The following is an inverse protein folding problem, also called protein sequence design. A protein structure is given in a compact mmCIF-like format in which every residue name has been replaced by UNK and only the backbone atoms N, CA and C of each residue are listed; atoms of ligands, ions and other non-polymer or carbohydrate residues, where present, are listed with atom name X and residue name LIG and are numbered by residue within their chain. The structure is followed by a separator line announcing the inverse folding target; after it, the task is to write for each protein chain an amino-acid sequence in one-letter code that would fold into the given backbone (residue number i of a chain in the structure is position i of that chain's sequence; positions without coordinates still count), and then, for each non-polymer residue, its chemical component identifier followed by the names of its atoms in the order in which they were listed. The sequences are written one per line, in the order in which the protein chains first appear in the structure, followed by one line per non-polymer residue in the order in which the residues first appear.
data_IF_979652732817
#
_entry.id   IF_979652732817
#
_cell.length_a   1.000
_cell.length_b   1.000
_cell.length_c   1.000
_cell.angle_alpha   90.00
_cell.angle_beta   90.00
_cell.angle_gamma   90.00
#
_symmetry.space_group_name_H-M   'P 1'
#
loop_
_entity.id
_entity.type
_entity.pdbx_description
1 polymer ?
#
# COMPACT_ATOMS: atom_id res chain seq x y z
N UNK A 1 28.04 20.83 -2.17
CA UNK A 1 26.54 20.04 -2.60
C UNK A 1 26.96 18.41 -1.72
N UNK A 2 25.87 17.84 -1.10
CA UNK A 2 25.63 16.97 -0.56
C UNK A 2 25.90 15.63 -1.45
N UNK A 3 26.91 14.58 -0.60
CA UNK A 3 27.52 13.52 -1.48
C UNK A 3 26.62 12.28 -1.74
N UNK A 4 25.17 12.83 -1.28
CA UNK A 4 24.13 11.78 -0.93
C UNK A 4 23.20 11.87 -1.95
N UNK A 5 22.49 10.31 -2.52
CA UNK A 5 21.82 9.86 -3.48
C UNK A 5 20.27 10.88 -2.95
N UNK A 6 19.89 11.15 -3.97
CA UNK A 6 18.72 11.81 -3.96
C UNK A 6 17.52 11.19 -3.82
N UNK A 7 16.49 11.10 -2.90
CA UNK A 7 15.50 9.98 -2.80
C UNK A 7 13.73 10.67 -2.80
N UNK A 8 13.39 10.52 -3.52
CA UNK A 8 11.53 10.70 -3.96
C UNK A 8 11.08 9.97 -2.74
N UNK A 9 10.43 10.51 -1.85
CA UNK A 9 8.90 9.36 -0.96
C UNK A 9 8.15 9.97 -1.75
N UNK A 10 7.26 9.09 -2.18
CA UNK A 10 5.76 9.88 -2.77
C UNK A 10 4.39 9.86 -2.12
N UNK A 11 4.80 9.19 -0.72
CA UNK A 11 3.37 9.30 0.16
C UNK A 11 3.90 9.28 1.41
N UNK A 12 3.28 9.88 2.30
CA UNK A 12 3.45 10.17 3.76
C UNK A 12 3.37 8.89 4.52
N UNK A 13 4.70 9.15 4.83
CA UNK A 13 4.95 7.90 5.70
C UNK A 13 5.11 8.13 7.44
N UNK A 14 5.74 6.98 8.49
CA UNK A 14 5.54 6.92 9.76
C UNK A 14 7.01 8.01 10.09
N UNK A 15 6.56 8.99 10.67
CA UNK A 15 7.85 9.78 11.08
C UNK A 15 9.15 9.63 11.43
N UNK A 16 9.05 8.26 11.86
CA UNK A 16 10.39 7.25 11.78
C UNK A 16 10.91 7.22 10.87
N UNK A 17 10.29 6.33 9.82
CA UNK A 17 10.74 5.94 8.28
C UNK A 17 10.96 7.13 7.89
N UNK A 18 10.95 8.68 7.57
CA UNK A 18 11.24 9.68 7.13
C UNK A 18 12.43 10.06 7.83
N UNK A 19 12.45 10.53 8.61
CA UNK A 19 13.12 10.99 9.98
C UNK A 19 15.07 10.05 9.28
N UNK A 20 14.69 9.28 9.39
CA UNK A 20 15.64 7.97 8.99
C UNK A 20 15.97 8.04 7.48
N UNK A 21 15.35 8.23 6.48
CA UNK A 21 15.29 8.49 5.30
C UNK A 21 16.23 9.43 4.99
N UNK A 22 16.14 10.77 5.64
CA UNK A 22 16.41 12.23 5.99
C UNK A 22 17.75 11.81 6.18
N UNK A 23 18.10 11.38 7.16
CA UNK A 23 19.49 11.02 7.98
C UNK A 23 20.37 10.79 6.66
N UNK A 24 19.80 9.43 5.87
CA UNK A 24 20.37 8.68 5.10
C UNK A 24 20.74 8.87 3.97
N UNK A 25 19.98 10.15 3.12
CA UNK A 25 19.13 10.80 1.51
C UNK A 25 19.15 11.96 1.76
N UNK A 26 19.42 12.76 0.48
CA UNK A 26 18.80 13.25 -0.06
C UNK A 26 16.90 14.00 -0.06
N UNK A 27 16.37 13.86 0.80
CA UNK A 27 15.07 13.38 0.69
C UNK A 27 14.10 14.71 0.24
N UNK A 28 13.61 13.88 -0.64
CA UNK A 28 11.97 14.84 -1.40
C UNK A 28 11.31 14.12 -0.44
N UNK A 29 10.37 15.26 0.42
CA UNK A 29 9.09 14.12 0.92
C UNK A 29 7.71 15.12 0.09
N UNK A 30 6.77 14.00 0.22
CA UNK A 30 5.24 14.50 -0.43
C UNK A 30 5.03 14.58 1.15
N UNK A 31 4.91 15.96 1.43
CA UNK A 31 4.00 15.99 3.17
C UNK A 31 2.59 16.34 2.89
N UNK A 32 2.18 16.74 2.15
CA UNK A 32 0.86 16.69 1.81
C UNK A 32 -0.59 15.50 1.72
N UNK A 33 0.65 14.47 1.60
CA UNK A 33 -0.01 13.20 0.70
C UNK A 33 -0.66 13.06 -0.39
N UNK A 34 -0.83 13.66 -1.34
CA UNK A 34 -1.46 14.27 -2.47
C UNK A 34 -0.94 12.80 -3.18
N UNK A 35 -2.01 12.51 -3.71
CA UNK A 35 -1.49 11.75 -5.09
C UNK A 35 -0.97 12.10 -6.17
N UNK A 36 0.17 12.42 -6.63
CA UNK A 36 0.75 12.48 -8.00
C UNK A 36 0.31 12.25 -9.41
N UNK A 37 -0.48 12.78 -10.23
CA UNK A 37 -0.61 12.39 -11.79
C UNK A 37 0.56 12.44 -12.39
N UNK A 38 0.33 11.18 -13.58
CA UNK A 38 1.76 10.48 -13.89
C UNK A 38 2.46 11.55 -14.58
N UNK A 39 1.91 12.81 -14.86
CA UNK A 39 2.90 13.98 -15.33
C UNK A 39 3.65 14.30 -14.03
N UNK A 40 3.33 14.78 -13.14
CA UNK A 40 4.07 15.61 -11.59
C UNK A 40 4.85 13.78 -11.22
N UNK A 41 4.74 12.90 -11.40
CA UNK A 41 5.62 11.97 -11.24
C UNK A 41 6.85 11.38 -12.25
N UNK A 42 6.15 11.84 -13.02
CA UNK A 42 7.13 11.95 -14.04
C UNK A 42 8.35 13.35 -14.00
N UNK A 43 7.74 14.49 -13.98
CA UNK A 43 8.56 15.72 -13.45
C UNK A 43 9.65 15.91 -12.06
N UNK A 44 8.66 15.24 -11.11
CA UNK A 44 9.58 14.83 -9.60
C UNK A 44 10.60 13.63 -9.76
N UNK A 45 10.67 12.62 -11.14
CA UNK A 45 11.31 11.59 -11.01
C UNK A 45 12.78 12.62 -11.85
N UNK A 46 12.55 13.25 -12.63
CA UNK A 46 14.09 13.63 -13.47
C UNK A 46 14.98 14.45 -12.93
N UNK A 47 14.56 14.82 -11.30
CA UNK A 47 15.84 15.07 -10.63
C UNK A 47 16.45 14.51 -9.23
N UNK A 48 15.71 13.06 -9.60
CA UNK A 48 16.30 11.77 -8.25
C UNK A 48 17.32 11.10 -8.57
N UNK A 49 17.70 10.03 -7.92
CA UNK A 49 18.39 8.90 -8.32
C UNK A 49 17.88 7.78 -7.68
N UNK A 50 16.81 7.99 -6.83
CA UNK A 50 16.01 6.83 -6.42
C UNK A 50 14.14 7.35 -6.26
N UNK A 51 13.33 6.57 -6.05
CA UNK A 51 12.08 6.57 -5.77
C UNK A 51 11.51 5.62 -5.15
N UNK A 52 10.92 6.33 -3.66
CA UNK A 52 9.56 5.13 -2.81
C UNK A 52 8.95 5.20 -2.91
N UNK A 53 8.04 4.76 -3.73
CA UNK A 53 6.66 4.92 -3.99
C UNK A 53 6.14 3.73 -3.36
N UNK A 54 4.42 3.59 -3.29
CA UNK A 54 3.20 2.76 -2.85
C UNK A 54 2.92 2.26 -4.06
N UNK A 55 1.76 1.33 -3.90
CA UNK A 55 1.12 0.87 -4.85
C UNK A 55 0.12 1.79 -6.12
N UNK A 56 0.01 2.99 -5.16
CA UNK A 56 -0.75 3.93 -6.14
C UNK A 56 -0.29 4.95 -7.19
N UNK A 57 1.04 4.47 -7.06
CA UNK A 57 2.15 5.47 -8.35
C UNK A 57 2.31 4.36 -9.46
N UNK A 58 2.00 4.59 -10.65
CA UNK A 58 1.96 3.87 -11.78
C UNK A 58 2.90 4.01 -12.68
N UNK A 59 3.70 2.81 -12.62
CA UNK A 59 4.79 2.90 -13.82
C UNK A 59 4.28 2.27 -14.67
N UNK A 60 3.90 2.31 -16.09
CA UNK A 60 3.20 1.87 -16.60
C UNK A 60 4.39 1.83 -18.12
N UNK A 61 4.66 1.33 -18.49
CA UNK A 61 5.48 1.09 -20.16
C UNK A 61 5.27 2.74 -20.80
N UNK A 62 4.50 3.29 -20.50
CA UNK A 62 4.43 4.36 -21.50
C UNK A 62 5.28 5.85 -20.63
N UNK A 63 5.25 5.34 -19.08
CA UNK A 63 5.48 6.30 -18.49
C UNK A 63 7.02 6.03 -17.55
N UNK A 64 7.18 4.49 -17.89
CA UNK A 64 8.76 3.89 -17.75
C UNK A 64 9.86 4.64 -19.12
N UNK A 65 8.91 4.70 -20.36
CA UNK A 65 9.86 5.25 -21.51
C UNK A 65 10.71 6.67 -21.36
N UNK A 66 9.82 7.62 -20.54
CA UNK A 66 9.83 8.79 -20.13
C UNK A 66 10.74 9.22 -18.88
N UNK A 67 11.27 7.98 -18.27
CA UNK A 67 11.85 8.09 -16.93
C UNK A 67 13.45 8.31 -17.20
N UNK A 68 13.67 9.27 -16.26
CA UNK A 68 15.75 9.85 -16.82
C UNK A 68 16.16 8.78 -16.38
N UNK A 69 17.06 8.62 -17.29
CA UNK A 69 18.55 7.58 -16.93
C UNK A 69 19.31 7.89 -15.43
N UNK A 70 19.55 9.02 -14.91
CA UNK A 70 19.65 9.17 -13.57
C UNK A 70 18.78 7.70 -12.45
N UNK A 71 17.36 7.73 -12.93
CA UNK A 71 16.88 7.18 -11.96
C UNK A 71 17.19 5.84 -11.90
N UNK A 72 17.43 4.98 -10.51
CA UNK A 72 18.61 3.74 -10.75
C UNK A 72 17.46 2.76 -9.49
N UNK A 73 16.91 3.21 -8.86
CA UNK A 73 15.94 1.96 -8.52
C UNK A 73 15.18 3.01 -7.91
N UNK A 74 13.84 1.36 -7.72
CA UNK A 74 12.06 1.96 -7.71
C UNK A 74 11.84 0.55 -6.42
N UNK A 75 12.08 1.60 -4.69
CA UNK A 75 11.90 0.42 -3.83
C UNK A 75 10.46 1.12 -3.73
N UNK A 76 9.45 -0.14 -3.98
CA UNK A 76 8.38 -0.35 -3.36
C UNK A 76 8.15 -0.21 -2.11
N UNK A 77 7.16 0.31 -1.57
CA UNK A 77 6.29 0.39 0.09
C UNK A 77 4.99 -0.46 -0.51
N UNK A 78 5.59 -1.71 -0.93
CA UNK A 78 4.48 -2.64 -1.49
C UNK A 78 4.73 -3.99 -1.26
N UNK A 79 3.93 -5.15 -1.82
CA UNK A 79 3.86 -6.40 -1.81
C UNK A 79 4.31 -6.69 -2.88
N UNK A 80 3.11 -6.28 -3.67
CA UNK A 80 2.65 -6.38 -5.44
C UNK A 80 3.63 -5.35 -6.18
N UNK A 81 3.66 -5.73 -7.04
CA UNK A 81 4.64 -5.00 -8.29
C UNK A 81 3.53 -4.38 -9.39
N UNK A 82 2.22 -5.19 -9.40
CA UNK A 82 1.31 -5.07 -10.80
C UNK A 82 1.29 -3.90 -11.20
N UNK A 83 1.58 -2.59 -10.22
CA UNK A 83 1.58 -0.92 -10.89
C UNK A 83 2.99 -1.06 -11.46
N UNK A 84 3.91 -2.05 -11.77
CA UNK A 84 5.40 -1.73 -12.03
C UNK A 84 5.16 -2.44 -13.49
N UNK A 85 5.33 -1.70 -14.73
CA UNK A 85 5.94 -2.62 -16.28
C UNK A 85 7.31 -3.12 -15.92
N UNK A 86 8.07 -3.81 -14.98
CA UNK A 86 8.52 -4.59 -14.95
C UNK A 86 10.26 -5.27 -16.19
N UNK A 87 9.64 -5.39 -17.17
CA UNK A 87 10.10 -6.03 -18.32
C UNK A 87 10.74 -4.47 -18.63
N UNK A 88 10.09 -3.65 -18.79
CA UNK A 88 10.18 -2.20 -19.16
C UNK A 88 11.66 -1.67 -18.43
N UNK A 89 10.86 -1.39 -17.01
CA UNK A 89 11.75 -1.05 -16.43
C UNK A 89 13.23 -1.57 -16.38
N UNK A 90 13.74 -3.45 -16.45
CA UNK A 90 14.47 -3.97 -16.52
C UNK A 90 15.48 -3.50 -17.73
N UNK A 91 14.50 -2.73 -18.91
CA UNK A 91 15.13 -2.54 -20.24
C UNK A 91 15.76 -1.47 -19.98
N UNK A 92 15.29 -0.60 -19.08
CA UNK A 92 16.06 0.75 -18.62
C UNK A 92 17.53 0.61 -17.92
N UNK A 93 17.00 -0.55 -17.15
CA UNK A 93 18.56 -0.53 -16.34
C UNK A 93 18.05 0.07 -14.60
N UNK A 94 16.67 0.31 -14.84
CA UNK A 94 16.04 0.52 -13.67
C UNK A 94 15.74 -0.51 -12.27
N UNK A 95 16.31 -1.04 -11.31
CA UNK A 95 16.00 -1.96 -10.48
C UNK A 95 14.65 -1.28 -9.65
N UNK A 96 14.24 -3.04 -9.15
CA UNK A 96 12.74 -2.75 -8.35
C UNK A 96 12.85 -3.38 -7.38
N UNK A 97 12.56 -2.97 -6.14
CA UNK A 97 12.11 -3.82 -5.53
C UNK A 97 10.86 -4.22 -4.29
N UNK A 98 10.41 -4.61 -3.45
CA UNK A 98 9.41 -4.82 -2.63
C UNK A 98 9.67 -4.78 -1.32
N UNK A 99 8.20 -5.40 -0.61
CA UNK A 99 8.81 -5.94 0.87
C UNK A 99 7.41 -6.61 0.78
N UNK A 100 7.75 -8.24 0.41
CA UNK A 100 7.34 -9.72 0.73
C UNK A 100 7.28 -9.74 2.17
N UNK A 101 6.23 -10.76 2.53
CA UNK A 101 5.83 -11.39 3.65
C UNK A 101 5.71 -10.77 5.11
N UNK A 102 5.58 -9.29 4.97
CA UNK A 102 5.54 -8.37 6.01
C UNK A 102 4.26 -8.30 6.53
N UNK A 103 2.64 -8.17 5.57
CA UNK A 103 1.95 -8.14 5.84
C UNK A 103 0.92 -9.54 5.58
N UNK A 104 1.24 -10.58 5.50
CA UNK A 104 0.51 -11.80 5.57
C UNK A 104 0.04 -12.04 6.72
N UNK A 105 0.48 -12.41 7.65
CA UNK A 105 -0.25 -12.42 8.96
C UNK A 105 -1.50 -11.40 9.39
N UNK A 106 -1.26 -10.26 9.20
CA UNK A 106 -2.37 -9.14 9.52
C UNK A 106 -3.51 -8.96 8.43
N UNK A 107 -2.86 -9.91 6.65
CA UNK A 107 -4.37 -9.82 5.99
C UNK A 107 -4.99 -11.02 6.64
N UNK A 108 -4.22 -12.09 6.69
CA UNK A 108 -4.88 -13.15 6.80
C UNK A 108 -5.85 -12.90 8.39
N UNK A 109 -5.38 -12.24 9.30
CA UNK A 109 -6.26 -11.76 10.42
C UNK A 109 -7.49 -11.20 9.78
N UNK A 110 -7.43 -9.86 9.16
CA UNK A 110 -8.94 -9.44 8.62
C UNK A 110 -9.50 -10.31 7.81
N UNK A 111 -9.02 -11.17 7.02
CA UNK A 111 -9.42 -12.35 6.20
C UNK A 111 -10.12 -13.38 7.40
N UNK A 112 -9.97 -13.73 8.21
CA UNK A 112 -10.55 -14.57 9.34
C UNK A 112 -11.78 -13.41 10.07
N UNK A 113 -11.29 -12.53 10.19
CA UNK A 113 -12.46 -11.63 11.02
C UNK A 113 -13.11 -11.83 9.99
N UNK A 114 -13.26 -11.29 9.15
CA UNK A 114 -14.64 -10.97 7.90
C UNK A 114 -15.01 -12.16 7.93
N UNK A 115 -14.31 -13.51 7.51
CA UNK A 115 -15.49 -14.64 7.38
C UNK A 115 -16.36 -14.64 8.79
N UNK A 116 -16.12 -14.49 9.77
CA UNK A 116 -16.49 -14.99 10.99
C UNK A 116 -17.99 -14.04 11.43
N UNK A 117 -17.31 -12.61 10.59
CA UNK A 117 -17.91 -11.64 10.80
C UNK A 117 -19.34 -11.31 9.63
N UNK A 118 -19.08 -12.06 8.93
CA UNK A 118 -20.22 -12.49 7.92
C UNK A 118 -20.96 -13.85 8.30
N UNK A 119 -20.57 -14.87 8.36
CA UNK A 119 -20.96 -15.77 8.87
C UNK A 119 -22.03 -15.65 10.37
N UNK A 120 -21.37 -14.86 11.08
CA UNK A 120 -22.35 -14.51 12.45
C UNK A 120 -23.36 -13.56 12.36
N UNK A 121 -23.30 -12.58 11.35
CA UNK A 121 -23.91 -11.43 11.16
C UNK A 121 -23.59 -10.30 12.11
N UNK A 122 -22.35 -10.33 12.16
CA UNK A 122 -21.68 -9.16 13.03
C UNK A 122 -22.16 -8.02 12.98
N UNK A 123 -21.93 -7.59 12.00
CA UNK A 123 -22.47 -5.97 11.57
C UNK A 123 -23.71 -5.72 11.89
N UNK A 124 -24.80 -6.39 11.22
CA UNK A 124 -25.81 -6.37 11.40
C UNK A 124 -26.37 -6.12 12.87
N UNK A 125 -25.61 -7.17 13.96
CA UNK A 125 -25.69 -7.41 15.05
C UNK A 125 -25.39 -5.91 15.90
N UNK A 126 -24.42 -5.58 15.39
CA UNK A 126 -24.00 -3.75 16.01
C UNK A 126 -24.66 -2.88 15.52
N UNK A 127 -24.74 -2.68 14.61
CA UNK A 127 -25.90 -1.66 14.07
C UNK A 127 -27.15 -1.58 15.06
N UNK A 128 -27.83 -2.89 15.40
CA UNK A 128 -29.10 -3.26 15.92
C UNK A 128 -29.05 -2.78 17.48
N UNK A 129 -27.46 -3.09 17.98
CA UNK A 129 -27.16 -3.15 19.42
C UNK A 129 -27.18 -1.49 19.75
N UNK A 130 -26.55 -0.75 19.14
CA UNK A 130 -26.39 1.00 18.94
C UNK A 130 -27.18 1.46 18.93
N UNK A 131 -28.18 1.14 17.70
CA UNK A 131 -29.44 1.69 17.68
C UNK A 131 -30.65 1.18 19.18
N UNK A 132 -30.66 1.01 20.20
CA UNK A 132 -30.94 0.07 21.01
C UNK A 132 -32.04 -0.60 20.46
N UNK A 133 -32.12 -1.27 19.41
CA UNK A 133 -33.20 -2.33 19.14
C UNK A 133 -33.47 -3.51 19.18
N UNK A 134 -32.57 -3.92 20.07
CA UNK A 134 -32.25 -5.31 20.95
C UNK A 134 -33.62 -5.31 22.22
N UNK A 135 -34.41 -5.84 22.04
CA UNK A 135 -35.49 -6.26 22.85
C UNK A 135 -35.34 -7.31 23.78
N UNK A 136 -35.58 -8.40 23.51
CA UNK A 136 -35.40 -9.21 23.62
C UNK A 136 -34.11 -10.92 23.25
N UNK A 137 -33.94 -11.76 23.73
CA UNK A 137 -33.80 -12.83 23.07
C UNK A 137 -34.87 -13.92 22.92
N UNK A 138 -33.98 -14.24 21.31
CA UNK A 138 -35.19 -15.61 21.19
C UNK A 138 -34.47 -16.16 20.24
N UNK A 139 -34.99 -17.68 20.39
CA UNK A 139 -33.94 -18.72 19.68
C UNK A 139 -33.55 -18.69 18.33
N UNK A 140 -34.62 -17.84 17.45
CA UNK A 140 -34.67 -18.06 15.99
C UNK A 140 -34.08 -16.25 15.36
N UNK A 141 -33.80 -15.47 16.36
CA UNK A 141 -33.62 -13.89 16.26
C UNK A 141 -31.83 -14.21 15.60
N UNK A 142 -31.62 -13.60 14.57
CA UNK A 142 -30.48 -13.19 14.34
C UNK A 142 -29.49 -14.69 14.25
N UNK A 143 -30.02 -15.62 13.81
CA UNK A 143 -29.35 -16.74 13.60
C UNK A 143 -28.22 -16.62 12.13
N UNK A 144 -27.08 -17.00 12.54
CA UNK A 144 -25.57 -16.88 11.58
C UNK A 144 -25.50 -18.59 11.19
N UNK A 145 -24.56 -18.57 10.53
CA UNK A 145 -24.04 -19.55 9.72
C UNK A 145 -22.73 -20.07 10.59
N UNK A 146 -23.10 -21.34 11.17
CA UNK A 146 -21.72 -21.76 11.93
C UNK A 146 -20.88 -21.85 10.85
N UNK A 147 -19.64 -21.94 11.42
CA UNK A 147 -18.22 -22.27 10.65
C UNK A 147 -17.02 -23.36 11.18
N UNK A 148 -17.94 -24.24 12.11
CA UNK A 148 -17.22 -25.31 12.34
C UNK A 148 -17.76 -26.31 11.59
N UNK A 149 -16.52 -27.36 11.08
CA UNK A 149 -16.34 -28.56 10.34
C UNK A 149 -16.49 -28.15 8.89
N UNK A 150 -16.81 -26.32 8.51
CA UNK A 150 -17.02 -26.44 7.02
C UNK A 150 -15.44 -25.98 6.62
N UNK A 151 -15.38 -25.96 4.96
CA UNK A 151 -14.26 -25.81 4.66
C UNK A 151 -14.18 -24.64 3.59
N UNK A 152 -13.10 -24.00 4.18
CA UNK A 152 -12.82 -22.85 3.33
C UNK A 152 -12.16 -22.72 2.08
#
# INVERSE_FOLDING_TARGET
MSDKPTLLITRKLSDAVEARAARDYDVRLNLEDQLFSPQELLDKCQTVDAVLPCHSEIFSRDVVVELPRRLKIIANHSVGTDHCDLAALGEKGVVVTNTPDVLSDATAEIAFLLMLGAARRASEGDRMMRAGAWDFWSPAFMVGTQTTGKRL
#
